data_IF_902195910709
#
_entry.id   IF_902195910709
#
_cell.length_a   1.000
_cell.length_b   1.000
_cell.length_c   1.000
_cell.angle_alpha   90.00
_cell.angle_beta   90.00
_cell.angle_gamma   90.00
#
_symmetry.space_group_name_H-M   'P 1'
#
loop_
_entity.id
_entity.type
_entity.pdbx_description
1 polymer ?
#
# COMPACT_ATOMS: atom_id res chain seq x y z
N UNK A 1 4.01 -16.17 75.32
CA UNK A 1 2.78 -15.11 75.01
C UNK A 1 3.27 -13.72 74.29
N UNK A 2 3.05 -13.58 73.28
CA UNK A 2 2.43 -14.03 71.85
C UNK A 2 3.68 -13.32 70.69
N UNK A 3 4.70 -13.72 69.98
CA UNK A 3 4.31 -14.50 68.26
C UNK A 3 3.40 -13.25 67.68
N UNK A 4 3.84 -13.42 66.39
CA UNK A 4 2.69 -12.66 65.54
C UNK A 4 2.30 -11.96 65.06
N UNK A 5 3.05 -11.15 63.94
CA UNK A 5 2.56 -10.12 63.18
C UNK A 5 3.43 -10.44 61.81
N UNK A 6 3.80 -11.07 61.22
CA UNK A 6 3.93 -11.86 59.64
C UNK A 6 2.43 -12.35 59.40
N UNK A 7 2.08 -11.61 57.81
CA UNK A 7 0.99 -12.02 57.37
C UNK A 7 -0.42 -10.99 57.53
N UNK A 8 -0.67 -9.38 57.74
CA UNK A 8 -2.08 -9.42 57.08
C UNK A 8 -1.36 -8.06 55.96
N UNK A 9 -1.30 -7.61 54.55
CA UNK A 9 -2.41 -7.24 54.08
C UNK A 9 -1.66 -7.86 52.58
N UNK A 10 -1.70 -9.41 52.12
CA UNK A 10 -2.16 -9.19 50.53
C UNK A 10 -3.30 -8.48 50.09
N UNK A 11 -3.33 -8.11 48.97
CA UNK A 11 -4.40 -7.93 48.05
C UNK A 11 -5.45 -6.66 48.82
N UNK A 12 -5.26 -5.53 47.98
CA UNK A 12 -6.28 -4.57 48.03
C UNK A 12 -5.90 -3.20 47.02
N UNK A 13 -6.39 -3.43 45.59
CA UNK A 13 -7.11 -2.78 44.68
C UNK A 13 -6.09 -1.50 44.29
N UNK A 14 -5.22 -1.60 43.24
CA UNK A 14 -5.59 -1.71 41.99
C UNK A 14 -6.79 -0.49 41.22
N UNK A 15 -6.50 0.88 41.60
CA UNK A 15 -7.40 2.15 40.97
C UNK A 15 -6.43 2.88 41.00
N UNK A 16 -6.95 3.90 40.29
CA UNK A 16 -6.24 5.06 40.19
C UNK A 16 -4.95 5.91 38.76
N UNK A 17 -5.10 5.01 37.62
CA UNK A 17 -5.09 5.68 36.46
C UNK A 17 -4.31 7.35 36.35
N UNK A 18 -3.47 6.80 36.01
CA UNK A 18 -2.28 8.05 35.79
C UNK A 18 -1.70 7.50 34.36
N UNK A 19 -1.31 7.22 33.83
CA UNK A 19 -0.88 6.48 32.25
C UNK A 19 -1.56 6.61 31.18
N UNK A 20 -2.00 8.01 30.46
CA UNK A 20 -2.15 8.33 29.65
C UNK A 20 -1.22 8.08 28.28
N UNK A 21 -1.66 6.54 27.84
CA UNK A 21 -0.57 6.32 27.06
C UNK A 21 -1.26 7.29 26.05
N UNK A 22 -0.69 8.34 25.50
CA UNK A 22 -0.87 8.71 23.93
C UNK A 22 -0.55 7.94 22.99
N UNK A 23 -1.43 7.23 22.88
CA UNK A 23 -1.24 5.91 21.43
C UNK A 23 -1.47 7.12 19.90
N UNK A 24 -0.10 7.86 20.24
CA UNK A 24 -0.11 8.88 19.26
C UNK A 24 1.63 8.23 18.66
N UNK A 25 1.70 6.94 18.27
CA UNK A 25 2.78 6.57 17.62
C UNK A 25 2.57 6.57 16.49
N UNK A 26 3.01 7.25 15.64
CA UNK A 26 3.31 7.94 14.16
C UNK A 26 4.17 7.10 13.69
N UNK A 27 3.53 5.72 13.63
CA UNK A 27 4.70 4.86 12.69
C UNK A 27 3.43 3.88 11.77
N UNK A 28 2.21 3.85 11.81
CA UNK A 28 1.40 2.94 11.33
C UNK A 28 1.45 2.36 9.72
N UNK A 29 1.69 2.03 9.05
CA UNK A 29 2.02 1.45 7.86
C UNK A 29 0.73 1.72 7.09
N UNK A 30 0.35 2.19 6.24
CA UNK A 30 -0.60 2.47 5.67
C UNK A 30 -1.26 1.31 5.15
N UNK A 31 -2.63 1.37 5.22
CA UNK A 31 -3.79 0.01 5.05
C UNK A 31 -3.35 -0.08 3.28
N UNK A 32 -3.81 -1.35 2.74
CA UNK A 32 -3.42 -1.27 1.78
C UNK A 32 -4.85 -0.61 0.74
N UNK A 33 -5.68 -0.45 0.84
CA UNK A 33 -6.46 0.75 0.56
C UNK A 33 -6.17 1.93 0.49
N UNK A 34 -5.62 2.84 1.65
CA UNK A 34 -4.88 4.16 1.76
C UNK A 34 -4.07 3.93 0.37
N UNK A 35 -3.11 3.07 0.48
CA UNK A 35 -1.85 3.12 -0.73
C UNK A 35 -2.14 2.86 -1.93
N UNK A 36 -3.45 2.47 -2.25
CA UNK A 36 -3.94 2.46 -3.53
C UNK A 36 -4.97 4.08 -3.61
N UNK A 37 -5.27 4.51 -2.74
CA UNK A 37 -5.96 6.04 -2.89
C UNK A 37 -4.81 6.53 -3.10
N UNK A 38 -3.49 6.73 -2.56
CA UNK A 38 -2.53 7.65 -2.66
C UNK A 38 -1.75 7.85 -4.06
N UNK A 39 -1.88 5.91 -4.57
CA UNK A 39 -0.86 5.93 -5.69
C UNK A 39 -2.12 6.62 -7.26
N UNK A 40 -3.59 6.35 -7.11
CA UNK A 40 -4.31 6.96 -8.03
C UNK A 40 -4.02 8.43 -7.99
N UNK A 41 -4.19 9.25 -6.84
CA UNK A 41 -4.20 10.39 -6.75
C UNK A 41 -2.72 11.09 -7.28
N UNK A 42 -1.93 10.22 -6.71
CA UNK A 42 -0.17 10.68 -7.77
C UNK A 42 -0.67 10.56 -8.96
N UNK A 43 -1.04 9.59 -9.32
CA UNK A 43 -0.96 8.92 -11.06
C UNK A 43 -1.63 9.53 -11.99
N UNK A 44 -2.61 10.49 -11.22
CA UNK A 44 -3.81 11.40 -12.20
C UNK A 44 -3.38 12.54 -11.89
N UNK A 45 -2.36 13.14 -10.97
CA UNK A 45 -2.02 14.98 -10.86
C UNK A 45 -0.70 14.54 -11.03
N UNK A 46 0.27 13.89 -11.94
CA UNK A 46 1.59 13.94 -12.66
C UNK A 46 1.76 13.28 -13.71
N UNK A 47 2.80 13.94 -14.52
CA UNK A 47 2.59 13.06 -15.79
C UNK A 47 3.51 11.80 -15.47
N UNK A 48 3.18 10.98 -16.73
CA UNK A 48 3.94 9.89 -17.00
C UNK A 48 5.33 10.07 -17.51
N UNK A 49 6.09 9.40 -17.19
CA UNK A 49 7.51 9.13 -17.82
C UNK A 49 7.22 8.06 -19.50
N UNK A 50 7.23 8.25 -20.47
CA UNK A 50 7.13 7.53 -21.27
C UNK A 50 7.68 6.69 -21.63
N UNK A 51 9.24 7.16 -22.00
CA UNK A 51 10.60 6.43 -21.90
C UNK A 51 10.47 4.46 -20.92
N UNK A 52 10.68 5.70 -19.81
CA UNK A 52 10.07 4.39 -18.76
C UNK A 52 8.90 3.80 -19.09
N UNK A 53 7.98 4.29 -19.30
CA UNK A 53 6.27 3.06 -19.93
C UNK A 53 7.02 2.36 -20.69
N UNK A 54 7.84 2.66 -21.81
CA UNK A 54 8.46 1.94 -22.95
C UNK A 54 8.82 0.60 -22.16
N UNK A 55 10.25 1.30 -21.07
CA UNK A 55 10.89 0.15 -20.97
C UNK A 55 10.53 -0.95 -20.03
N UNK A 56 9.36 -0.40 -19.33
CA UNK A 56 8.25 -1.48 -18.11
C UNK A 56 7.50 -2.27 -19.12
N UNK A 57 7.21 -1.48 -20.22
CA UNK A 57 6.36 -2.08 -21.28
C UNK A 57 6.74 -3.77 -21.43
N UNK A 58 8.38 -3.39 -22.39
CA UNK A 58 9.07 -4.71 -22.88
C UNK A 58 9.52 -5.41 -21.45
N UNK A 59 9.45 -5.45 -20.48
CA UNK A 59 10.31 -6.09 -19.18
C UNK A 59 9.36 -7.01 -18.95
N UNK A 60 9.63 -8.54 -19.40
CA UNK A 60 8.99 -9.62 -19.09
C UNK A 60 9.10 -9.88 -17.71
N UNK A 61 10.37 -9.46 -17.13
CA UNK A 61 10.46 -10.17 -15.63
C UNK A 61 9.84 -9.21 -14.77
N UNK A 62 9.03 -8.34 -14.97
CA UNK A 62 8.17 -7.19 -14.00
C UNK A 62 6.60 -7.49 -14.68
N UNK A 63 6.71 -7.11 -15.77
CA UNK A 63 4.58 -6.73 -16.20
C UNK A 63 4.05 -7.45 -17.31
N UNK A 64 5.08 -8.43 -17.75
CA UNK A 64 4.46 -9.62 -19.15
C UNK A 64 3.73 -8.86 -19.86
N UNK A 65 3.85 -7.58 -20.56
CA UNK A 65 2.43 -7.10 -20.98
C UNK A 65 2.55 -7.16 -22.38
N UNK A 66 3.91 -7.21 -22.46
CA UNK A 66 4.69 -8.02 -24.69
C UNK A 66 4.65 -9.18 -24.72
N UNK A 67 4.17 -10.25 -23.56
CA UNK A 67 3.45 -11.45 -24.16
C UNK A 67 2.61 -11.44 -24.66
N UNK A 68 1.49 -10.41 -24.58
CA UNK A 68 0.03 -10.59 -24.97
C UNK A 68 -0.17 -9.69 -26.08
N UNK A 69 0.41 -8.20 -25.82
CA UNK A 69 0.10 -7.26 -26.53
C UNK A 69 1.45 -6.55 -27.59
N UNK A 70 1.17 -5.87 -28.00
CA UNK A 70 2.25 -4.86 -29.13
C UNK A 70 1.50 -4.06 -28.88
N UNK A 71 2.25 -2.43 -29.09
CA UNK A 71 2.04 -1.28 -29.34
C UNK A 71 2.06 -0.34 -30.09
N UNK A 72 2.38 -1.11 -31.64
CA UNK A 72 2.94 -0.40 -32.81
C UNK A 72 2.69 -1.30 -34.02
N UNK A 73 1.51 -2.18 -34.09
CA UNK A 73 0.66 -2.68 -34.88
C UNK A 73 1.87 -3.69 -34.90
N UNK A 74 2.72 -4.41 -34.37
CA UNK A 74 4.13 -4.96 -35.18
C UNK A 74 3.90 -6.59 -35.06
N UNK A 75 2.26 -7.02 -33.76
CA UNK A 75 2.73 -8.59 -34.11
C UNK A 75 1.14 -8.75 -33.53
N UNK A 76 0.31 -9.70 -33.92
CA UNK A 76 -0.90 -10.18 -33.43
C UNK A 76 -0.93 -10.97 -32.69
N UNK A 77 -1.25 -11.39 -31.39
CA UNK A 77 -1.06 -12.25 -30.42
C UNK A 77 -2.21 -12.39 -29.34
N UNK A 78 -1.93 -12.72 -27.89
CA UNK A 78 -3.18 -13.12 -27.13
C UNK A 78 -4.34 -11.99 -27.13
N UNK A 79 -3.24 -11.02 -27.01
CA UNK A 79 -4.59 -9.84 -26.40
C UNK A 79 -4.70 -8.93 -27.73
N UNK A 80 -4.89 -7.53 -27.87
CA UNK A 80 -5.04 -7.02 -29.00
C UNK A 80 -3.95 -5.95 -29.22
N UNK A 81 -3.72 -4.99 -30.18
CA UNK A 81 -2.82 -4.02 -30.33
C UNK A 81 -3.26 -3.28 -29.46
N UNK A 82 -2.41 -2.21 -28.63
CA UNK A 82 -2.56 -1.19 -28.04
C UNK A 82 -2.00 0.09 -28.74
N UNK A 83 -1.70 0.32 -29.32
CA UNK A 83 -1.32 1.43 -30.41
C UNK A 83 -2.12 2.51 -30.13
N UNK A 84 -3.62 2.33 -30.34
CA UNK A 84 -4.24 3.72 -30.14
C UNK A 84 -5.41 3.60 -28.94
N UNK A 85 -4.70 2.74 -27.77
CA UNK A 85 -5.66 2.76 -26.31
C UNK A 85 -5.44 3.81 -26.06
N UNK A 86 -4.97 5.00 -26.19
CA UNK A 86 -5.16 6.29 -25.40
C UNK A 86 -6.34 7.07 -26.24
N UNK A 87 -6.41 6.78 -27.33
CA UNK A 87 -7.56 7.38 -28.35
C UNK A 87 -9.16 7.21 -27.25
N UNK A 88 -9.29 5.60 -26.93
CA UNK A 88 -10.43 4.88 -26.59
C UNK A 88 -10.42 5.12 -24.86
N UNK A 89 -9.85 4.92 -23.82
CA UNK A 89 -9.96 5.85 -22.53
C UNK A 89 -9.28 6.85 -22.19
N UNK A 90 -9.88 7.30 -21.77
CA UNK A 90 -9.79 8.74 -20.64
C UNK A 90 -8.55 8.02 -19.24
N UNK A 91 -8.22 9.34 -18.71
CA UNK A 91 -7.22 8.82 -17.41
C UNK A 91 -7.99 9.05 -16.28
N UNK A 92 -9.19 9.74 -16.43
CA UNK A 92 -9.99 10.34 -14.76
C UNK A 92 -10.78 9.41 -14.64
#
# INVERSE_FOLDING_TARGET
MPASRTLVIAAALCLLSGARASADDSDALASPAEVRANYRRYATAHDGDANRGRALFDAEAKTTCAKCHSRDGSRQGPGPDLQAIGDKFTRD
#
